data_IF_998287085366
#
_entry.id   IF_998287085366
#
_cell.length_a   1.000
_cell.length_b   1.000
_cell.length_c   1.000
_cell.angle_alpha   90.00
_cell.angle_beta   90.00
_cell.angle_gamma   90.00
#
_symmetry.space_group_name_H-M   'P 1'
#
loop_
_entity.id
_entity.type
_entity.pdbx_description
1 polymer ?
#
# COMPACT_ATOMS: atom_id res chain seq x y z
N UNK A 1 -4.26 5.66 -6.36
CA UNK A 1 -4.00 5.54 -7.53
C UNK A 1 -2.55 4.80 -7.91
N UNK A 2 -2.61 4.00 -8.88
CA UNK A 2 -1.50 3.65 -9.55
C UNK A 2 -1.48 4.07 -11.26
N UNK A 3 -0.14 5.09 -10.66
CA UNK A 3 0.42 5.70 -11.76
C UNK A 3 1.37 4.80 -12.97
N UNK A 4 2.08 5.95 -14.43
CA UNK A 4 2.72 5.30 -14.72
C UNK A 4 3.70 4.57 -14.61
N UNK A 5 4.37 4.35 -13.01
CA UNK A 5 5.50 4.16 -12.15
C UNK A 5 5.11 2.13 -12.09
N UNK A 6 3.74 2.40 -11.78
CA UNK A 6 3.06 1.21 -11.62
C UNK A 6 2.93 -0.26 -13.10
N UNK A 7 4.35 -0.44 -13.50
CA UNK A 7 4.73 -0.88 -14.44
C UNK A 7 3.73 -2.04 -14.94
N UNK A 8 3.33 -2.35 -16.18
CA UNK A 8 2.26 -2.96 -16.84
C UNK A 8 0.31 -2.97 -16.49
N UNK A 9 0.26 -2.32 -15.05
CA UNK A 9 -1.55 -1.90 -15.04
C UNK A 9 -1.56 -0.47 -14.52
N UNK A 10 -0.57 0.34 -14.38
CA UNK A 10 -0.45 1.64 -14.21
C UNK A 10 -0.29 2.71 -15.83
N UNK A 11 -1.71 2.99 -16.26
CA UNK A 11 -1.80 3.67 -17.26
C UNK A 11 -1.86 5.58 -16.57
N UNK A 12 -2.00 6.09 -15.47
CA UNK A 12 -1.99 7.10 -15.29
C UNK A 12 -0.80 8.22 -15.45
N UNK A 13 -0.64 8.82 -16.19
CA UNK A 13 0.27 10.08 -16.14
C UNK A 13 0.23 10.86 -14.88
N UNK A 14 1.20 11.21 -14.08
CA UNK A 14 1.25 12.38 -12.95
C UNK A 14 0.33 13.06 -13.59
N UNK A 15 1.13 14.10 -14.16
CA UNK A 15 0.54 15.89 -14.29
C UNK A 15 -1.06 15.71 -14.86
N UNK A 16 -1.11 14.71 -15.91
CA UNK A 16 -3.17 14.83 -16.35
C UNK A 16 -4.19 13.77 -15.13
N UNK A 17 -3.56 13.55 -14.28
CA UNK A 17 -4.11 12.67 -13.80
C UNK A 17 -4.68 13.58 -12.40
N UNK A 18 -3.70 14.24 -11.52
CA UNK A 18 -3.78 15.68 -11.22
C UNK A 18 -4.70 16.55 -11.64
N UNK A 19 -4.43 16.94 -12.76
CA UNK A 19 -5.64 17.99 -13.54
C UNK A 19 -7.16 16.97 -13.45
N UNK A 20 -7.17 16.11 -14.28
CA UNK A 20 -8.26 15.32 -14.12
C UNK A 20 -8.70 15.79 -12.77
N UNK A 21 -8.23 15.10 -11.83
CA UNK A 21 -8.77 14.88 -10.21
C UNK A 21 -9.19 16.34 -9.74
N UNK A 22 -8.80 17.48 -10.21
CA UNK A 22 -8.89 19.01 -10.25
C UNK A 22 -10.36 18.91 -10.80
N UNK A 23 -10.51 18.85 -12.13
CA UNK A 23 -11.66 18.96 -13.31
C UNK A 23 -12.93 18.45 -12.77
N UNK A 24 -12.53 17.30 -12.25
CA UNK A 24 -13.66 16.24 -11.27
C UNK A 24 -14.31 16.83 -9.68
N UNK A 25 -13.42 18.16 -9.35
CA UNK A 25 -13.74 18.84 -8.42
C UNK A 25 -13.39 18.18 -6.49
N UNK A 26 -11.99 17.06 -7.21
CA UNK A 26 -11.54 16.55 -5.87
C UNK A 26 -10.52 17.63 -5.21
N UNK A 27 -10.54 17.82 -3.99
CA UNK A 27 -9.91 18.62 -2.84
C UNK A 27 -8.44 17.71 -2.93
N UNK A 28 -8.58 16.21 -2.57
CA UNK A 28 -7.63 15.34 -2.32
C UNK A 28 -7.34 14.36 -3.50
N UNK A 29 -6.07 14.16 -3.48
CA UNK A 29 -5.79 12.61 -4.28
C UNK A 29 -4.85 11.70 -3.39
N UNK A 30 -4.39 10.28 -2.80
CA UNK A 30 -3.73 9.46 -3.05
C UNK A 30 -2.88 8.68 -4.10
N UNK A 31 -1.65 8.57 -4.32
CA UNK A 31 -0.78 8.31 -5.32
C UNK A 31 -0.17 6.81 -3.80
N UNK A 32 -0.27 5.38 -4.68
CA UNK A 32 -0.25 4.12 -4.14
C UNK A 32 -0.13 2.94 -5.08
N UNK A 33 0.83 3.06 -5.89
CA UNK A 33 2.02 2.52 -7.13
C UNK A 33 2.39 1.11 -6.53
N UNK A 34 2.46 0.14 -7.03
CA UNK A 34 2.73 -1.27 -6.93
C UNK A 34 4.11 -1.52 -6.16
N UNK A 35 4.54 -1.51 -5.12
CA UNK A 35 5.87 -1.47 -4.30
C UNK A 35 7.23 -0.58 -4.67
N UNK A 36 6.66 0.35 -5.15
CA UNK A 36 7.45 1.54 -5.49
C UNK A 36 6.93 2.77 -5.12
N UNK A 37 7.94 4.15 -4.48
CA UNK A 37 7.81 5.27 -4.24
C UNK A 37 8.11 6.21 -5.34
N UNK A 38 8.41 6.04 -6.38
CA UNK A 38 9.10 6.65 -7.53
C UNK A 38 8.63 7.91 -8.28
N UNK A 39 7.12 7.78 -8.05
CA UNK A 39 6.17 9.10 -8.48
C UNK A 39 6.34 9.86 -7.53
N UNK A 40 6.57 9.82 -6.46
CA UNK A 40 5.88 10.49 -4.98
C UNK A 40 6.51 11.68 -5.07
N UNK A 41 7.64 12.37 -5.62
CA UNK A 41 7.73 13.75 -5.62
C UNK A 41 7.34 14.74 -6.85
N UNK A 42 7.17 13.45 -8.16
CA UNK A 42 6.36 14.29 -8.98
C UNK A 42 4.79 14.68 -8.98
N UNK A 43 4.37 13.89 -8.16
CA UNK A 43 2.59 13.87 -8.06
C UNK A 43 2.94 14.75 -6.72
N UNK A 44 3.41 14.86 -5.69
CA UNK A 44 3.34 16.10 -5.36
C UNK A 44 3.49 17.60 -5.59
N UNK A 45 4.56 17.64 -6.24
CA UNK A 45 4.71 19.10 -7.03
C UNK A 45 3.20 18.82 -8.10
N UNK A 46 3.05 18.28 -8.94
CA UNK A 46 1.56 18.35 -9.27
C UNK A 46 0.34 18.51 -8.82
N UNK A 47 0.46 17.62 -7.89
CA UNK A 47 -1.04 17.82 -6.82
C UNK A 47 -1.15 19.68 -6.65
N UNK A 48 -0.17 19.98 -6.00
CA UNK A 48 -0.09 21.47 -5.49
C UNK A 48 0.03 22.13 -6.54
N UNK A 49 0.39 22.03 -7.52
CA UNK A 49 0.28 23.26 -9.00
C UNK A 49 -1.13 23.50 -8.94
N UNK A 50 -1.64 22.24 -8.89
CA UNK A 50 -2.97 22.37 -9.48
C UNK A 50 -4.18 22.72 -8.64
N UNK A 51 -3.45 23.16 -6.84
CA UNK A 51 -4.24 22.87 -6.03
C UNK A 51 -5.38 21.92 -5.32
N UNK A 52 -4.57 20.51 -5.46
CA UNK A 52 -5.27 19.71 -4.55
C UNK A 52 -3.95 18.95 -3.19
N UNK A 53 -4.68 18.78 -2.51
CA UNK A 53 -3.91 18.04 -1.40
C UNK A 53 -3.57 16.74 -1.89
N UNK A 54 -2.10 15.90 -2.02
CA UNK A 54 -1.53 15.10 -2.09
C UNK A 54 -1.16 14.27 -0.93
N UNK A 55 -1.46 12.85 -1.03
CA UNK A 55 -1.38 11.81 0.10
C UNK A 55 -0.35 10.90 -0.97
N UNK A 56 0.57 10.77 0.33
CA UNK A 56 1.51 10.24 -0.38
C UNK A 56 1.47 8.65 -0.10
N UNK A 57 1.61 7.41 -0.50
CA UNK A 57 1.28 6.01 -0.68
C UNK A 57 2.01 5.29 -1.10
N UNK A 58 1.80 4.10 -0.68
CA UNK A 58 2.58 2.94 -1.67
C UNK A 58 1.60 1.26 -1.48
N UNK A 59 0.92 0.74 -2.54
CA UNK A 59 0.73 -0.55 -2.47
C UNK A 59 2.02 -1.84 -1.75
N UNK A 60 2.41 -2.06 -1.02
CA UNK A 60 2.58 -3.08 -0.75
C UNK A 60 2.44 -4.24 -0.61
N UNK A 61 4.07 -4.85 -0.90
CA UNK A 61 3.33 -6.67 -0.60
C UNK A 61 3.95 -7.29 0.60
N UNK A 62 2.93 -8.08 1.15
CA UNK A 62 3.21 -8.38 2.44
C UNK A 62 3.42 -9.73 2.41
N UNK A 63 4.50 -10.78 2.65
CA UNK A 63 4.82 -11.98 2.94
C UNK A 63 4.19 -12.86 3.58
N UNK A 64 3.51 -14.28 3.72
CA UNK A 64 2.20 -14.64 4.80
C UNK A 64 3.23 -15.25 5.51
N UNK A 65 4.43 -14.89 5.68
CA UNK A 65 5.31 -15.01 7.13
C UNK A 65 6.79 -14.19 6.97
N UNK A 66 7.63 -14.89 7.28
CA UNK A 66 8.89 -13.85 7.01
C UNK A 66 9.18 -13.73 5.51
N UNK A 67 9.74 -12.32 5.63
CA UNK A 67 10.00 -11.98 4.61
C UNK A 67 11.88 -12.52 3.72
N UNK A 68 12.19 -13.27 4.42
CA UNK A 68 12.99 -14.01 4.44
C UNK A 68 13.00 -15.44 3.73
N UNK A 69 11.71 -16.08 3.98
CA UNK A 69 10.94 -17.15 3.08
C UNK A 69 11.01 -16.96 1.73
N UNK A 70 11.43 -18.00 1.26
CA UNK A 70 11.93 -18.29 -0.18
C UNK A 70 11.19 -19.44 -0.72
N UNK A 71 10.24 -20.35 -0.13
CA UNK A 71 9.83 -21.79 -0.31
C UNK A 71 8.76 -21.60 -0.95
N UNK A 72 7.85 -20.63 -0.93
CA UNK A 72 6.40 -20.59 -1.63
C UNK A 72 6.51 -21.17 -3.45
N UNK A 73 6.03 -21.90 -3.63
CA UNK A 73 6.30 -22.08 -5.10
C UNK A 73 4.92 -21.85 -5.35
N UNK A 74 3.76 -21.41 -4.86
CA UNK A 74 2.69 -21.16 -5.53
C UNK A 74 2.14 -19.71 -5.52
N UNK A 75 2.07 -19.06 -6.71
CA UNK A 75 2.05 -17.64 -7.05
C UNK A 75 1.04 -16.60 -6.39
N UNK A 76 0.01 -17.22 -5.97
CA UNK A 76 -1.21 -16.85 -5.20
C UNK A 76 -0.98 -16.57 -3.84
N UNK A 77 -0.21 -17.42 -3.17
CA UNK A 77 0.12 -17.53 -1.72
C UNK A 77 2.11 -16.60 -1.34
N UNK A 78 2.54 -15.80 -2.08
CA UNK A 78 4.39 -15.65 -2.49
C UNK A 78 3.91 -14.05 -1.70
N UNK A 79 2.71 -13.73 -1.68
CA UNK A 79 2.66 -12.33 -1.09
C UNK A 79 1.02 -11.65 -1.05
N UNK A 80 1.00 -10.51 -0.19
CA UNK A 80 -0.33 -10.38 -0.01
C UNK A 80 -0.18 -8.67 -0.47
N UNK A 81 -1.61 -7.91 -0.91
CA UNK A 81 -1.38 -6.34 -0.98
C UNK A 81 -2.00 -5.63 0.39
N UNK A 82 -1.14 -4.61 0.37
CA UNK A 82 -1.68 -3.79 1.17
C UNK A 82 -1.03 -2.47 1.16
N UNK A 83 -2.39 -1.45 1.18
CA UNK A 83 -1.99 0.08 0.95
C UNK A 83 -1.73 0.74 2.29
N UNK A 84 -0.47 1.50 1.91
CA UNK A 84 0.33 1.98 2.97
C UNK A 84 0.10 3.70 2.62
N UNK A 85 -1.00 4.20 3.24
CA UNK A 85 -0.35 5.76 3.56
C UNK A 85 0.36 6.46 4.99
N UNK A 86 1.21 7.75 4.21
CA UNK A 86 1.32 8.63 5.33
C UNK A 86 0.64 9.41 6.21
N UNK A 87 0.67 9.80 6.86
CA UNK A 87 -0.13 10.80 7.37
C UNK A 87 0.30 12.04 7.57
N UNK A 88 1.96 11.62 8.05
CA UNK A 88 2.77 13.25 8.43
C UNK A 88 4.23 12.61 7.70
N UNK A 89 5.14 13.41 8.33
CA UNK A 89 6.32 13.26 7.92
C UNK A 89 7.26 12.52 8.79
N UNK A 90 6.56 11.94 9.76
CA UNK A 90 6.99 10.63 10.54
C UNK A 90 7.27 9.67 9.51
N UNK A 91 5.47 9.80 9.37
CA UNK A 91 5.07 8.53 8.23
C UNK A 91 5.41 8.25 7.15
N UNK A 92 5.91 9.85 6.78
CA UNK A 92 6.82 9.69 4.93
C UNK A 92 7.95 9.04 4.90
N UNK A 93 8.73 9.20 6.33
CA UNK A 93 10.04 8.47 6.33
C UNK A 93 9.70 7.29 7.08
N UNK A 94 8.75 6.75 7.75
CA UNK A 94 8.84 5.02 7.80
C UNK A 94 8.63 4.57 6.48
N UNK A 95 7.45 5.11 5.74
CA UNK A 95 6.70 4.43 4.77
C UNK A 95 7.84 4.30 3.80
N UNK A 96 9.03 5.12 3.50
CA UNK A 96 10.24 5.17 2.95
C UNK A 96 11.03 3.76 3.23
N UNK A 97 11.31 3.65 4.37
CA UNK A 97 12.30 2.61 5.62
C UNK A 97 11.26 1.34 5.03
N UNK A 98 10.24 1.16 4.99
CA UNK A 98 9.05 0.28 4.79
C UNK A 98 9.89 -0.45 3.41
N UNK A 99 8.84 0.45 2.51
CA UNK A 99 9.84 0.24 1.40
C UNK A 99 10.98 -0.58 0.52
N UNK A 100 11.75 0.21 1.61
CA UNK A 100 13.08 0.05 1.03
C UNK A 100 13.65 -1.23 2.15
N UNK A 101 13.19 -1.59 2.67
CA UNK A 101 13.12 -3.10 3.27
C UNK A 101 12.77 -3.98 2.62
N UNK A 102 11.47 -3.84 1.96
CA UNK A 102 11.25 -4.76 0.74
C UNK A 102 12.15 -4.76 -0.09
N UNK A 103 12.71 -3.90 -0.45
CA UNK A 103 13.61 -4.47 -1.82
C UNK A 103 15.28 -5.03 -1.25
N UNK A 104 15.66 -4.32 -0.44
CA UNK A 104 16.91 -4.67 0.49
C UNK A 104 17.03 -6.18 0.46
N UNK A 105 16.17 -6.68 1.67
CA UNK A 105 15.66 -7.85 2.52
C UNK A 105 14.96 -8.42 2.16
N UNK A 106 13.78 -8.43 1.31
CA UNK A 106 12.29 -9.31 0.89
C UNK A 106 12.49 -9.51 -0.28
N UNK A 107 13.40 -9.36 -1.02
CA UNK A 107 13.01 -8.90 -2.68
C UNK A 107 12.91 -11.02 -3.33
N UNK A 108 11.52 -11.12 -3.24
CA UNK A 108 11.32 -12.77 -3.85
C UNK A 108 10.23 -12.46 -4.98
N UNK A 109 10.33 -12.47 -6.26
CA UNK A 109 9.97 -12.11 -7.60
C UNK A 109 9.02 -10.67 -7.35
N UNK A 110 8.69 -10.26 -5.87
CA UNK A 110 8.27 -8.74 -5.84
C UNK A 110 9.09 -8.18 -4.20
N UNK A 111 9.42 -7.08 -3.91
CA UNK A 111 9.70 -6.66 -2.81
C UNK A 111 8.76 -6.71 -1.82
N UNK A 112 9.20 -7.78 -0.67
CA UNK A 112 8.54 -7.65 -0.13
C UNK A 112 8.25 -7.62 1.68
N UNK A 113 7.37 -7.15 2.28
CA UNK A 113 7.45 -6.70 3.74
C UNK A 113 6.99 -7.80 4.30
N UNK A 114 6.68 -8.08 6.22
CA UNK A 114 6.70 -8.53 6.84
C UNK A 114 5.90 -7.89 7.77
N UNK A 115 5.38 -8.58 8.85
CA UNK A 115 4.74 -7.82 10.20
C UNK A 115 5.47 -7.21 10.85
N UNK A 116 6.74 -7.51 11.13
CA UNK A 116 8.10 -7.30 11.77
C UNK A 116 8.31 -5.91 11.09
N UNK A 117 8.68 -5.93 9.96
CA UNK A 117 8.89 -4.06 8.95
C UNK A 117 7.92 -3.74 9.64
N UNK A 118 6.78 -3.90 9.67
CA UNK A 118 5.43 -2.93 9.60
C UNK A 118 5.57 -2.77 11.16
N UNK A 119 5.05 -3.53 12.25
CA UNK A 119 5.57 -3.46 13.72
C UNK A 119 6.80 -2.04 13.94
N UNK A 120 7.76 -2.21 13.42
CA UNK A 120 9.10 -1.65 13.37
C UNK A 120 8.73 0.04 13.10
N UNK A 121 7.85 -0.09 12.16
CA UNK A 121 7.55 1.58 11.42
C UNK A 121 6.49 2.05 11.03
N UNK A 122 5.60 1.60 11.87
CA UNK A 122 3.96 1.67 11.55
C UNK A 122 3.45 3.34 12.38
N UNK A 123 4.61 3.66 12.63
CA UNK A 123 4.09 5.08 13.40
C UNK A 123 3.87 6.68 11.95
N UNK A 124 2.78 7.40 12.24
CA UNK A 124 2.62 8.41 11.44
C UNK A 124 1.74 7.32 10.18
N UNK A 125 1.53 6.22 10.09
CA UNK A 125 1.53 5.02 8.72
C UNK A 125 -0.11 5.08 8.66
N UNK A 126 -1.33 5.21 7.81
CA UNK A 126 -2.39 5.07 7.91
C UNK A 126 -2.44 3.32 7.12
N UNK A 127 -3.08 2.44 6.65
CA UNK A 127 -3.48 1.00 6.38
C UNK A 127 -4.68 0.78 6.03
N UNK A 128 -4.57 0.26 4.83
CA UNK A 128 -5.84 0.05 4.01
C UNK A 128 -5.72 -1.50 3.39
N UNK A 129 -6.86 -2.57 3.89
CA UNK A 129 -6.54 -3.83 3.79
C UNK A 129 -7.17 -3.80 1.78
N UNK A 130 -6.51 -3.45 1.20
CA UNK A 130 -6.17 -2.88 -0.30
C UNK A 130 -7.23 -3.92 -0.82
N UNK A 131 -7.06 -4.50 -2.34
CA UNK A 131 -7.91 -5.07 -3.15
C UNK A 131 -8.21 -6.85 -2.81
N UNK A 132 -8.69 -7.06 -4.19
CA UNK A 132 -8.98 -9.16 -3.76
C UNK A 132 -7.74 -9.94 -3.37
N UNK A 133 -6.88 -8.95 -3.77
CA UNK A 133 -5.00 -9.79 -3.55
C UNK A 133 -4.83 -9.26 -1.89
N UNK A 134 -5.29 -8.65 -0.99
CA UNK A 134 -5.13 -8.41 -0.12
C UNK A 134 -5.79 -9.75 1.15
N UNK A 135 -4.72 -9.58 2.10
CA UNK A 135 -4.47 -10.95 3.15
C UNK A 135 -5.86 -10.73 3.58
N UNK A 136 -7.12 -9.67 4.08
CA UNK A 136 -8.44 -10.19 4.90
C UNK A 136 -8.90 -10.46 3.91
N UNK A 137 -9.14 -10.22 2.36
CA UNK A 137 -10.07 -10.75 1.41
C UNK A 137 -9.75 -11.72 0.76
N UNK A 138 -8.50 -12.39 0.39
CA UNK A 138 -8.31 -14.27 0.15
C UNK A 138 -8.78 -14.59 1.02
N UNK A 139 -8.80 -14.32 2.34
CA UNK A 139 -8.91 -15.57 3.49
C UNK A 139 -10.19 -15.56 3.47
N UNK A 140 -11.34 -14.52 3.38
CA UNK A 140 -12.77 -14.58 3.10
C UNK A 140 -13.13 -14.95 2.04
N UNK A 141 -12.44 -14.98 0.58
CA UNK A 141 -12.94 -15.39 -0.66
C UNK A 141 -12.93 -17.41 -0.58
N UNK A 142 -11.72 -17.65 0.39
CA UNK A 142 -11.89 -18.74 0.60
C UNK A 142 -12.53 -19.48 1.97
N UNK A 143 -13.43 -18.64 2.99
CA UNK A 143 -14.30 -18.79 3.49
C UNK A 143 -14.17 -19.30 5.03
N UNK A 144 -12.61 -18.84 4.98
CA UNK A 144 -11.78 -18.58 6.15
C UNK A 144 -11.99 -16.94 6.71
N UNK A 145 -13.50 -17.35 7.67
CA UNK A 145 -14.15 -15.96 8.03
C UNK A 145 -13.29 -15.89 9.32
N UNK A 146 -12.56 -16.61 10.38
CA UNK A 146 -12.27 -16.18 11.32
C UNK A 146 -10.45 -15.93 11.43
N UNK A 147 -10.20 -16.38 10.24
CA UNK A 147 -8.77 -16.33 9.74
C UNK A 147 -9.02 -14.46 9.49
N UNK A 148 -9.98 -14.13 8.51
CA UNK A 148 -9.54 -12.91 7.79
C UNK A 148 -10.29 -11.92 9.40
N UNK A 149 -10.72 -12.04 10.30
CA UNK A 149 -10.90 -11.45 11.47
C UNK A 149 -9.89 -11.31 11.90
N UNK A 150 -8.78 -12.49 12.31
CA UNK A 150 -7.66 -12.48 12.71
C UNK A 150 -6.64 -11.09 12.98
N UNK A 151 -6.68 -11.55 10.74
CA UNK A 151 -5.56 -11.09 10.01
C UNK A 151 -6.48 -9.45 10.16
N UNK A 152 -7.43 -8.93 10.19
CA UNK A 152 -8.01 -7.59 10.04
C UNK A 152 -7.51 -7.37 11.82
N UNK A 153 -7.72 -7.80 12.98
CA UNK A 153 -7.19 -6.97 14.18
C UNK A 153 -5.82 -7.12 14.15
N UNK A 154 -5.13 -7.94 14.14
CA UNK A 154 -3.99 -8.02 13.64
C UNK A 154 -3.30 -6.54 12.65
N UNK A 155 -4.03 -5.98 11.95
CA UNK A 155 -3.01 -4.83 11.30
C UNK A 155 -3.77 -4.06 12.13
N UNK A 156 -5.04 -3.79 12.82
CA UNK A 156 -5.54 -3.04 13.77
C UNK A 156 -4.52 -2.85 14.80
N UNK A 157 -3.97 -3.64 15.17
CA UNK A 157 -2.96 -3.98 16.33
C UNK A 157 -1.68 -3.13 15.78
N UNK A 158 -1.49 -3.44 14.67
CA UNK A 158 -0.36 -2.92 14.15
C UNK A 158 -0.03 -1.39 14.37
N UNK A 159 -1.18 -0.56 13.24
CA UNK A 159 -1.26 0.31 13.16
C UNK A 159 -2.10 1.29 14.22
N UNK A 160 -2.96 0.92 15.05
CA UNK A 160 -3.70 1.68 15.73
C UNK A 160 -5.06 1.79 15.76
N UNK A 161 -5.83 1.98 16.88
CA UNK A 161 -6.77 1.88 16.48
C UNK A 161 -7.16 3.40 15.97
N UNK A 162 -8.22 3.08 14.32
CA UNK A 162 -8.54 4.02 13.55
C UNK A 162 -7.24 4.08 12.75
N UNK A 163 -6.63 3.79 12.43
CA UNK A 163 -5.17 3.99 11.66
C UNK A 163 -5.39 2.59 10.48
N UNK A 164 -6.26 1.76 10.81
CA UNK A 164 -6.52 0.86 9.44
C UNK A 164 -7.82 0.44 9.18
N UNK A 165 -7.80 0.45 8.38
CA UNK A 165 -9.66 0.56 7.35
C UNK A 165 -9.54 -0.57 6.33
N UNK A 166 -11.19 -1.25 6.38
CA UNK A 166 -11.42 -2.30 5.74
C UNK A 166 -11.87 -1.55 4.37
N UNK A 167 -11.26 -1.79 3.03
CA UNK A 167 -11.32 -1.37 1.55
C UNK A 167 -12.15 -2.28 1.12
N UNK A 168 -13.35 -1.48 0.38
CA UNK A 168 -14.28 -1.81 -0.01
C UNK A 168 -14.36 -0.79 -1.89
N UNK A 169 -14.40 -2.22 -2.68
CA UNK A 169 -14.18 -2.05 -4.51
C UNK A 169 -15.16 -1.85 -4.38
N UNK A 170 -15.62 -1.70 -5.77
CA UNK A 170 -16.85 -1.79 -6.33
C UNK A 170 -16.71 -1.67 -7.89
N UNK A 171 -16.71 -3.21 -8.43
CA UNK A 171 -16.05 -3.45 -9.80
C UNK A 171 -17.34 -3.58 -10.91
#
# INVERSE_FOLDING_TARGET
VHTEYSLLDGSCKIKELAARAKELGMDSMAITDHGVMYGVIDFYRAAREVGIKPIIGCEVYVAPGSRFDRENTNSEDRYYHLVLLAENDTGYHNLMKIVSKGFVDGFYYKPRVDYEVLETYHEGVIALSACLAGEVQRYLARGMYEEACRSARHYEEIFGKGNFFLELQDH
#
